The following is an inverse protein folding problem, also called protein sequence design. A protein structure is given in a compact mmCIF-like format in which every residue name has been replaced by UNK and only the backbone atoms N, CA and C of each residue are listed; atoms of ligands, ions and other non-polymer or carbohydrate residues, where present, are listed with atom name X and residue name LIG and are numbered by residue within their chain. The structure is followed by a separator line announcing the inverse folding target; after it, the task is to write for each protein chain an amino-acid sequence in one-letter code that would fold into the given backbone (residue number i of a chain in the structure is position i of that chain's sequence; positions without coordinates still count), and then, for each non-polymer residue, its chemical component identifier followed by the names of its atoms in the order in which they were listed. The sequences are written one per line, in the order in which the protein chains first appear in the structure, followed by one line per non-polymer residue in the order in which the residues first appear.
data_IF_878967821848
#
_entry.id   IF_878967821848
#
_cell.length_a   1.000
_cell.length_b   1.000
_cell.length_c   1.000
_cell.angle_alpha   90.00
_cell.angle_beta   90.00
_cell.angle_gamma   90.00
#
_symmetry.space_group_name_H-M   'P 1'
#
loop_
_entity.id
_entity.type
_entity.pdbx_description
1 polymer ?
#
# COMPACT_ATOMS: atom_id res chain seq x y z
N UNK A 1 -28.54 16.88 41.18
CA UNK A 1 -29.68 17.29 41.16
C UNK A 1 -29.27 19.20 41.27
N UNK A 2 -29.92 19.64 40.15
CA UNK A 2 -30.08 20.80 39.99
C UNK A 2 -30.49 21.76 38.43
N UNK A 3 -31.46 22.45 38.93
CA UNK A 3 -32.20 22.77 37.49
C UNK A 3 -31.68 23.42 36.12
N UNK A 4 -32.18 23.92 34.97
CA UNK A 4 -33.10 24.88 34.48
C UNK A 4 -32.79 24.66 32.99
N UNK A 5 -34.35 24.60 33.02
CA UNK A 5 -35.30 24.63 31.30
C UNK A 5 -35.41 26.35 30.65
N UNK A 6 -35.23 26.44 29.64
CA UNK A 6 -35.77 27.72 28.98
C UNK A 6 -35.58 27.43 27.67
N UNK A 7 -36.75 26.92 27.01
CA UNK A 7 -37.46 26.89 26.59
C UNK A 7 -37.54 28.34 25.13
N UNK A 8 -36.62 29.10 24.10
CA UNK A 8 -37.04 29.95 23.42
C UNK A 8 -36.58 29.90 22.15
N UNK A 9 -37.42 29.16 21.45
CA UNK A 9 -38.10 29.99 19.83
C UNK A 9 -37.00 30.12 19.02
N UNK A 10 -37.00 29.37 18.23
CA UNK A 10 -36.10 29.32 16.91
C UNK A 10 -36.04 30.84 15.84
N UNK A 11 -35.09 31.45 15.56
CA UNK A 11 -35.16 31.68 14.44
C UNK A 11 -34.04 31.01 13.23
N UNK A 12 -34.90 31.12 11.99
CA UNK A 12 -33.93 30.47 10.89
C UNK A 12 -33.27 31.35 10.21
N UNK A 13 -31.73 31.15 10.38
CA UNK A 13 -30.86 31.72 8.97
C UNK A 13 -30.37 30.81 8.36
N UNK A 14 -31.62 30.81 7.33
CA UNK A 14 -30.71 29.98 6.29
C UNK A 14 -29.19 30.78 5.20
N UNK A 15 -28.49 29.88 6.33
CA UNK A 15 -27.28 30.32 5.18
C UNK A 15 -26.99 29.58 3.74
N UNK A 16 -26.74 29.96 2.41
CA UNK A 16 -26.58 29.30 1.47
C UNK A 16 -25.86 28.46 1.48
N UNK A 17 -26.22 27.04 1.19
CA UNK A 17 -25.58 26.22 1.49
C UNK A 17 -25.17 26.23 -0.02
N UNK A 18 -23.29 26.41 0.10
CA UNK A 18 -22.15 26.76 -0.80
C UNK A 18 -22.20 25.53 -1.10
N UNK A 19 -22.60 24.79 -2.33
CA UNK A 19 -22.61 23.22 -2.55
C UNK A 19 -21.45 22.92 -3.14
N UNK A 20 -20.64 23.07 -2.25
CA UNK A 20 -19.18 22.23 -3.07
C UNK A 20 -18.80 21.37 -1.56
N UNK A 21 -20.00 20.93 -0.72
CA UNK A 21 -19.41 19.84 0.19
C UNK A 21 -19.08 18.66 -0.54
N UNK A 22 -17.65 18.60 -0.82
CA UNK A 22 -16.91 17.43 -0.72
C UNK A 22 -18.09 15.53 -0.76
N UNK A 23 -18.85 15.75 -1.19
CA UNK A 23 -18.96 14.28 -1.03
C UNK A 23 -18.11 13.04 -0.59
N UNK A 24 -17.43 13.46 0.29
CA UNK A 24 -16.64 12.32 0.89
C UNK A 24 -17.21 10.88 0.70
N UNK A 25 -16.77 10.21 -0.37
CA UNK A 25 -17.62 8.70 -0.54
C UNK A 25 -16.64 7.76 0.21
N UNK A 26 -18.30 7.84 1.32
CA UNK A 26 -18.56 6.90 2.63
C UNK A 26 -17.83 5.85 2.41
N UNK A 27 -17.68 4.99 0.93
CA UNK A 27 -17.82 3.64 0.76
C UNK A 27 -16.05 3.58 1.08
N UNK A 28 -14.98 4.67 0.07
CA UNK A 28 -13.63 4.65 0.18
C UNK A 28 -13.15 4.94 1.93
N UNK A 29 -13.43 5.54 2.57
CA UNK A 29 -13.75 6.02 4.22
C UNK A 29 -13.52 3.98 4.94
N UNK A 30 -14.49 3.86 5.04
CA UNK A 30 -15.09 2.55 5.32
C UNK A 30 -13.95 1.54 4.72
N UNK A 31 -13.57 1.42 3.38
CA UNK A 31 -12.41 0.89 2.96
C UNK A 31 -11.28 1.02 3.62
N UNK A 32 -10.46 2.54 3.49
CA UNK A 32 -9.59 2.51 4.50
C UNK A 32 -9.66 2.52 5.76
N UNK A 33 -10.88 2.55 6.46
CA UNK A 33 -11.07 1.99 8.02
C UNK A 33 -10.70 0.58 8.09
N UNK A 34 -11.28 -0.28 7.34
CA UNK A 34 -11.46 -1.87 7.58
C UNK A 34 -10.10 -2.27 6.95
N UNK A 35 -9.44 -1.79 6.01
CA UNK A 35 -8.19 -1.95 5.53
C UNK A 35 -6.50 -1.32 6.66
N UNK A 36 -6.92 -0.86 7.05
CA UNK A 36 -6.21 -0.44 8.73
C UNK A 36 -4.91 0.47 8.18
N UNK A 37 -5.60 1.75 7.17
CA UNK A 37 -5.20 3.07 6.45
C UNK A 37 -4.33 2.84 4.81
N UNK A 38 -5.21 1.97 3.89
CA UNK A 38 -4.19 1.19 2.69
C UNK A 38 -4.94 1.87 2.21
N UNK A 39 -5.92 2.56 1.66
CA UNK A 39 -6.81 2.92 0.60
C UNK A 39 -6.63 4.32 0.78
N UNK A 40 -6.69 4.94 -0.58
CA UNK A 40 -6.31 6.52 -1.10
C UNK A 40 -7.44 7.06 -2.04
N UNK A 41 -8.28 8.04 -1.65
CA UNK A 41 -9.06 8.19 -2.14
C UNK A 41 -8.60 9.58 -3.06
N UNK A 42 -8.51 9.80 -4.33
CA UNK A 42 -8.61 10.41 -4.93
C UNK A 42 -9.17 10.44 -6.61
N UNK A 43 -8.87 12.34 -7.21
CA UNK A 43 -9.72 12.54 -8.37
C UNK A 43 -8.84 11.98 -9.63
N UNK A 44 -9.37 11.89 -10.83
CA UNK A 44 -9.15 11.55 -12.14
C UNK A 44 -8.09 12.75 -12.13
N UNK A 45 -8.12 13.83 -12.27
CA UNK A 45 -7.28 14.98 -12.35
C UNK A 45 -5.83 15.04 -11.20
N UNK A 46 -5.72 14.22 -10.15
CA UNK A 46 -5.22 14.28 -9.52
C UNK A 46 -4.13 12.90 -9.00
N UNK A 47 -4.62 12.01 -9.32
CA UNK A 47 -4.52 10.32 -10.04
C UNK A 47 -2.90 10.39 -10.17
N UNK A 48 -2.31 11.14 -11.29
CA UNK A 48 -1.02 10.87 -11.49
C UNK A 48 0.57 11.43 -10.53
N UNK A 49 -0.79 13.03 -9.92
CA UNK A 49 0.65 13.77 -8.98
C UNK A 49 0.60 12.39 -7.33
N UNK A 50 -0.85 11.80 -7.28
CA UNK A 50 -1.08 10.92 -5.92
C UNK A 50 0.08 9.52 -6.22
N UNK A 51 0.25 9.34 -7.19
CA UNK A 51 0.84 7.93 -7.34
C UNK A 51 2.65 8.10 -7.62
N UNK A 52 2.76 9.91 -8.01
CA UNK A 52 4.12 10.16 -7.85
C UNK A 52 4.26 10.19 -6.88
N UNK A 53 4.11 10.96 -6.12
CA UNK A 53 3.85 11.11 -4.18
C UNK A 53 4.10 9.61 -3.83
N UNK A 54 3.47 8.70 -3.90
CA UNK A 54 3.36 7.25 -3.58
C UNK A 54 4.95 6.95 -3.94
N UNK A 55 5.13 7.08 -4.94
CA UNK A 55 6.50 6.02 -5.31
C UNK A 55 7.70 6.84 -4.86
N UNK A 56 7.64 8.54 -4.43
CA UNK A 56 8.12 9.30 -3.71
C UNK A 56 8.64 9.25 -2.31
N UNK A 57 7.80 8.69 -1.76
CA UNK A 57 7.07 8.62 -0.48
C UNK A 57 7.56 6.94 0.27
N UNK A 58 7.59 6.25 -1.20
CA UNK A 58 7.62 5.28 -0.52
C UNK A 58 9.02 4.46 0.06
N UNK A 59 9.36 4.34 1.04
CA UNK A 59 11.06 3.63 1.40
C UNK A 59 10.74 2.51 0.65
N UNK A 60 12.46 2.11 0.21
CA UNK A 60 12.80 1.32 -0.40
C UNK A 60 12.86 0.52 1.22
N UNK A 61 12.27 -0.58 1.59
CA UNK A 61 12.79 -1.83 2.21
C UNK A 61 13.21 -2.88 1.81
N UNK A 62 14.01 -3.61 2.87
CA UNK A 62 14.53 -4.68 2.26
C UNK A 62 13.64 -6.06 2.68
N UNK A 63 12.88 -6.52 1.60
CA UNK A 63 12.18 -8.01 0.99
C UNK A 63 13.02 -9.21 0.86
N UNK A 64 12.23 -9.79 1.54
CA UNK A 64 12.78 -11.34 1.00
C UNK A 64 11.55 -11.83 0.08
N UNK A 65 12.10 -12.11 -1.40
CA UNK A 65 11.37 -12.03 -2.29
C UNK A 65 10.80 -13.19 -2.82
N UNK A 66 12.36 -14.52 -2.18
CA UNK A 66 12.22 -15.72 -2.52
C UNK A 66 12.81 -16.34 -1.11
N UNK A 67 12.12 -17.59 -0.67
CA UNK A 67 12.41 -18.43 0.02
C UNK A 67 12.19 -19.76 0.03
N UNK A 68 13.35 -20.28 -0.15
CA UNK A 68 12.61 -22.39 -0.48
C UNK A 68 14.18 -23.03 0.83
N UNK A 69 13.28 -24.02 1.50
CA UNK A 69 14.65 -24.87 1.97
C UNK A 69 14.26 -26.29 2.21
N UNK A 70 14.93 -26.87 1.27
CA UNK A 70 15.11 -28.02 0.32
C UNK A 70 15.74 -29.38 1.24
N UNK A 71 15.41 -30.46 0.51
CA UNK A 71 16.37 -31.97 1.11
C UNK A 71 17.71 -31.66 -0.03
N UNK A 72 18.78 -31.87 0.33
CA UNK A 72 20.15 -32.02 0.01
C UNK A 72 20.31 -33.24 -1.39
N UNK A 73 19.06 -33.86 -1.70
CA UNK A 73 19.02 -35.23 -2.12
C UNK A 73 19.00 -34.97 -3.50
N UNK A 74 18.30 -33.79 -4.64
CA UNK A 74 17.92 -33.76 -5.39
C UNK A 74 18.63 -32.49 -6.31
N UNK A 75 19.16 -31.97 -7.46
CA UNK A 75 19.27 -30.86 -7.77
C UNK A 75 17.71 -30.40 -8.82
N UNK A 76 17.71 -29.23 -8.84
CA UNK A 76 16.37 -28.57 -8.74
C UNK A 76 16.70 -27.36 -9.39
N UNK A 77 15.67 -26.47 -9.82
CA UNK A 77 15.64 -25.21 -10.79
C UNK A 77 14.70 -24.85 -9.99
N UNK A 78 15.18 -23.03 -9.40
CA UNK A 78 14.07 -21.99 -8.74
C UNK A 78 14.02 -20.88 -9.32
N UNK A 79 12.78 -21.18 -9.88
CA UNK A 79 12.44 -19.40 -11.07
C UNK A 79 12.15 -18.82 -10.01
N UNK A 80 12.71 -17.31 -9.56
CA UNK A 80 12.31 -16.27 -9.29
C UNK A 80 11.55 -15.13 -10.45
N UNK A 81 10.51 -14.41 -10.18
CA UNK A 81 9.96 -13.58 -10.55
C UNK A 81 10.72 -12.12 -10.03
N UNK A 82 11.33 -10.97 -10.99
CA UNK A 82 11.73 -10.07 -10.17
C UNK A 82 11.28 -8.68 -10.83
N UNK A 83 10.23 -7.67 -10.53
CA UNK A 83 9.71 -6.25 -11.46
C UNK A 83 11.35 -5.93 -11.32
N UNK A 84 10.75 -4.21 -12.28
CA UNK A 84 11.91 -3.87 -12.73
C UNK A 84 12.13 -2.67 -11.64
N UNK A 85 11.72 -2.75 -10.34
CA UNK A 85 11.57 -1.71 -9.58
C UNK A 85 12.91 -2.22 -8.04
N UNK A 86 13.01 -3.58 -8.51
CA UNK A 86 13.91 -3.89 -7.56
C UNK A 86 15.29 -4.03 -7.63
N UNK A 87 15.75 -2.79 -6.57
CA UNK A 87 17.11 -2.76 -6.54
C UNK A 87 18.28 -3.56 -5.49
N UNK A 88 19.56 -3.73 -6.63
CA UNK A 88 20.35 -4.37 -5.47
C UNK A 88 20.20 -5.17 -5.08
N UNK A 89 19.77 -6.40 -5.31
CA UNK A 89 19.17 -8.02 -5.33
C UNK A 89 20.67 -8.48 -4.43
N UNK A 90 20.04 -9.23 -4.00
CA UNK A 90 21.24 -10.20 -2.70
C UNK A 90 20.76 -11.47 -2.72
N UNK A 91 21.51 -11.79 -3.49
CA UNK A 91 21.58 -13.65 -3.12
C UNK A 91 22.14 -14.55 -2.36
N UNK A 92 21.02 -14.81 -0.52
CA UNK A 92 21.78 -15.96 0.22
C UNK A 92 21.29 -17.11 -0.25
N UNK A 93 22.16 -17.84 0.18
CA UNK A 93 22.48 -19.47 -0.43
C UNK A 93 23.08 -20.14 0.79
N UNK A 94 22.51 -20.88 1.35
CA UNK A 94 23.34 -21.62 2.37
C UNK A 94 22.93 -22.94 2.70
N UNK A 95 23.58 -23.94 2.64
CA UNK A 95 23.64 -25.11 2.53
C UNK A 95 25.19 -26.15 2.33
N UNK A 96 24.73 -27.50 2.33
CA UNK A 96 26.14 -28.06 2.10
C UNK A 96 26.50 -28.29 0.45
N UNK A 97 25.52 -27.84 -0.66
CA UNK A 97 26.37 -27.87 -2.00
C UNK A 97 27.44 -27.50 -2.66
N UNK A 98 27.95 -27.69 -2.77
CA UNK A 98 29.23 -27.32 -3.29
C UNK A 98 29.03 -26.38 -4.76
N UNK A 99 28.17 -27.01 -5.52
CA UNK A 99 28.15 -26.36 -6.77
C UNK A 99 26.50 -25.68 -7.08
N UNK A 100 26.04 -24.00 -7.54
CA UNK A 100 25.29 -23.40 -7.83
C UNK A 100 25.50 -22.59 -8.92
N UNK A 101 24.17 -22.84 -9.94
CA UNK A 101 24.15 -21.59 -10.99
C UNK A 101 22.78 -20.93 -11.01
N UNK A 102 23.55 -19.58 -11.03
CA UNK A 102 22.69 -18.42 -10.96
C UNK A 102 22.15 -17.75 -12.34
N UNK A 103 21.26 -17.78 -12.87
CA UNK A 103 20.83 -17.20 -13.94
C UNK A 103 20.47 -15.58 -14.45
N UNK A 104 21.03 -14.76 -14.57
CA UNK A 104 20.38 -14.01 -14.34
C UNK A 104 18.93 -13.66 -15.12
N UNK A 105 17.81 -12.69 -15.00
CA UNK A 105 16.23 -12.52 -15.86
C UNK A 105 16.44 -12.09 -17.43
N UNK A 106 17.95 -11.99 -17.12
CA UNK A 106 18.20 -11.10 -18.88
C UNK A 106 18.75 -12.27 -19.78
N UNK A 107 19.08 -13.02 -18.93
CA UNK A 107 19.79 -14.63 -19.99
C UNK A 107 20.82 -14.35 -20.54
N UNK A 108 21.62 -13.28 -20.00
CA UNK A 108 23.18 -13.15 -20.35
C UNK A 108 24.00 -13.57 -19.36
#
# INVERSE_FOLDING_TARGET
MLTNGFSSRRRRSAAPVDGQQQVLNELYKDLAEASGGQAIEVTKTTLSQATDIIAATSRSTLVIIFQVIRNPGKPENFPVFVDSSVKNLAIYITGSSPYYTITSPSGV
#
